data_IF_003986294602
#
_entry.id   IF_003986294602
#
_cell.length_a   1.000
_cell.length_b   1.000
_cell.length_c   1.000
_cell.angle_alpha   90.00
_cell.angle_beta   90.00
_cell.angle_gamma   90.00
#
_symmetry.space_group_name_H-M   'P 1'
#
loop_
_entity.id
_entity.type
_entity.pdbx_description
1 polymer ?
#
# COMPACT_ATOMS: atom_id res chain seq x y z
N UNK A 1 6.61 -1.71 -3.79
CA UNK A 1 7.61 -2.50 -2.52
C UNK A 1 8.18 -2.97 -3.90
N UNK A 2 9.84 -2.87 -3.94
CA UNK A 2 10.42 -4.32 -4.58
C UNK A 2 11.76 -3.76 -3.91
N UNK A 3 12.19 -5.57 -3.08
CA UNK A 3 13.47 -5.42 -2.51
C UNK A 3 14.41 -4.95 -3.29
N UNK A 4 14.77 -5.80 -4.30
CA UNK A 4 15.76 -5.81 -5.30
C UNK A 4 17.38 -6.30 -4.32
N UNK A 5 17.29 -6.52 -3.24
CA UNK A 5 18.48 -6.75 -2.76
C UNK A 5 19.01 -5.43 -3.03
N UNK A 6 17.92 -4.24 -2.31
CA UNK A 6 19.17 -2.94 -2.34
C UNK A 6 20.07 -2.76 -0.76
N UNK A 7 20.19 -3.48 -0.16
CA UNK A 7 21.07 -3.20 1.02
C UNK A 7 22.32 -4.36 1.03
N UNK A 8 22.18 -5.29 -0.23
CA UNK A 8 22.86 -6.37 -0.64
C UNK A 8 23.13 -7.68 0.48
N UNK A 9 22.01 -7.83 1.47
CA UNK A 9 22.16 -8.33 2.60
C UNK A 9 21.24 -9.81 2.13
N UNK A 10 20.66 -9.83 0.87
CA UNK A 10 20.09 -11.01 0.51
C UNK A 10 19.29 -11.38 1.72
N UNK A 11 18.73 -10.84 2.33
CA UNK A 11 17.99 -10.97 3.62
C UNK A 11 16.36 -10.39 3.79
N UNK A 12 15.32 -11.00 3.74
CA UNK A 12 13.90 -10.39 2.76
C UNK A 12 13.16 -9.48 4.12
N UNK A 13 13.28 -8.24 4.42
CA UNK A 13 12.69 -7.54 5.54
C UNK A 13 11.38 -7.73 5.54
N UNK A 14 10.60 -7.84 6.69
CA UNK A 14 9.34 -7.46 7.21
C UNK A 14 8.95 -6.36 8.09
N UNK A 15 8.12 -5.60 7.55
CA UNK A 15 7.66 -4.28 8.45
C UNK A 15 6.01 -4.31 8.25
N UNK A 16 5.69 -3.65 9.03
CA UNK A 16 4.22 -2.59 9.18
C UNK A 16 4.41 -1.43 8.87
N UNK A 17 2.94 -0.82 7.98
CA UNK A 17 2.43 -0.27 7.53
C UNK A 17 1.43 0.71 8.69
N UNK A 18 1.85 1.90 8.92
CA UNK A 18 0.43 2.54 9.72
C UNK A 18 -0.03 3.96 8.48
N UNK A 19 -0.65 4.23 9.01
CA UNK A 19 -1.10 5.53 8.43
C UNK A 19 -1.53 6.55 9.48
N UNK A 20 -0.88 7.37 9.74
CA UNK A 20 -0.97 8.13 11.30
C UNK A 20 -0.60 7.34 12.25
N UNK A 21 -1.33 6.93 13.36
CA UNK A 21 -2.00 5.65 14.27
C UNK A 21 -2.38 4.73 13.94
N UNK A 22 -3.15 4.33 13.04
CA UNK A 22 -4.02 3.13 12.37
C UNK A 22 -2.99 2.44 12.07
N UNK A 23 -2.92 0.76 12.02
CA UNK A 23 -2.33 -0.16 11.47
C UNK A 23 -3.33 -0.19 10.20
N UNK A 24 -2.54 -0.55 8.88
CA UNK A 24 -2.93 -0.70 7.57
C UNK A 24 -2.42 -1.77 7.63
N UNK A 25 -0.85 -2.31 7.48
CA UNK A 25 -0.88 -3.80 6.76
C UNK A 25 0.80 -4.22 7.24
N UNK A 26 0.62 -5.41 6.89
CA UNK A 26 2.07 -5.78 6.76
C UNK A 26 2.98 -6.42 5.18
N UNK A 27 4.15 -5.89 5.40
CA UNK A 27 4.22 -5.39 3.90
C UNK A 27 5.98 -7.21 4.35
N UNK A 28 5.39 -8.25 3.37
CA UNK A 28 6.02 -9.69 3.45
C UNK A 28 6.60 -9.36 1.88
N UNK A 29 7.53 -10.37 1.42
CA UNK A 29 7.85 -11.12 0.28
C UNK A 29 8.12 -12.10 0.27
N UNK A 30 8.21 -12.52 -0.96
CA UNK A 30 8.44 -14.10 -1.42
C UNK A 30 10.00 -14.46 -1.61
N UNK A 31 10.17 -13.31 -2.61
CA UNK A 31 11.55 -13.29 -3.20
C UNK A 31 12.10 -11.48 -3.53
N UNK A 32 13.26 -11.83 -3.90
CA UNK A 32 13.94 -9.98 -4.00
C UNK A 32 13.10 -9.39 -4.95
N UNK A 33 12.71 -9.91 -6.28
CA UNK A 33 12.01 -9.28 -7.62
C UNK A 33 10.45 -9.16 -7.44
N UNK A 34 9.87 -9.77 -6.49
CA UNK A 34 8.86 -9.65 -6.23
C UNK A 34 8.29 -8.12 -6.05
N UNK A 35 7.19 -7.63 -6.87
CA UNK A 35 6.36 -6.42 -6.84
C UNK A 35 5.36 -6.53 -5.86
N UNK A 36 5.21 -6.06 -4.79
CA UNK A 36 4.38 -5.80 -3.74
C UNK A 36 3.57 -4.51 -3.50
N UNK A 37 2.28 -4.51 -3.97
CA UNK A 37 1.96 -3.40 -3.76
C UNK A 37 1.00 -3.37 -2.41
N UNK A 38 0.34 -1.92 -2.16
CA UNK A 38 -0.36 -2.30 -0.97
C UNK A 38 -1.48 -0.60 -1.32
N UNK A 39 -2.36 -0.77 -1.02
CA UNK A 39 -3.49 0.22 -1.43
C UNK A 39 -4.44 0.47 -0.40
N UNK A 40 -4.61 2.02 0.20
CA UNK A 40 -5.74 1.98 1.38
C UNK A 40 -6.15 3.33 0.87
N UNK A 41 -7.53 3.72 1.30
CA UNK A 41 -8.42 4.69 1.07
C UNK A 41 -8.69 5.28 2.76
N UNK A 42 -8.27 6.31 2.69
CA UNK A 42 -8.04 7.15 4.33
C UNK A 42 -9.09 8.00 4.18
N UNK A 43 -9.52 8.64 5.26
CA UNK A 43 -9.47 10.33 5.21
C UNK A 43 -8.72 10.89 6.04
N UNK A 44 -8.36 11.89 5.16
CA UNK A 44 -7.44 13.08 6.19
C UNK A 44 -8.24 13.65 7.12
N UNK A 45 -7.56 13.51 7.93
CA UNK A 45 -8.40 14.46 9.42
C UNK A 45 -7.43 15.80 9.69
N UNK A 46 -6.47 16.32 9.10
CA UNK A 46 -5.63 16.83 8.72
C UNK A 46 -4.64 17.11 7.43
N UNK A 47 -3.77 18.72 7.38
CA UNK A 47 -3.65 18.98 6.48
C UNK A 47 -2.21 17.91 6.08
N UNK A 48 -1.72 16.87 7.29
CA UNK A 48 -0.46 16.42 6.94
C UNK A 48 -1.16 14.88 7.19
N UNK A 49 -0.68 14.27 6.31
CA UNK A 49 -0.50 12.03 6.77
C UNK A 49 0.62 12.03 7.14
N UNK A 50 0.92 11.04 7.66
CA UNK A 50 1.80 10.27 8.03
C UNK A 50 2.24 8.68 8.13
N UNK A 51 2.97 8.55 6.94
CA UNK A 51 3.22 7.09 6.63
C UNK A 51 4.18 6.58 7.54
N UNK A 52 3.73 5.58 8.63
CA UNK A 52 5.43 5.26 9.48
C UNK A 52 5.35 3.68 8.55
N UNK A 53 6.61 3.27 8.82
CA UNK A 53 7.10 2.07 8.74
C UNK A 53 7.77 1.68 10.14
N UNK A 54 7.49 0.49 10.22
CA UNK A 54 7.27 -0.13 11.60
C UNK A 54 8.73 -1.30 11.54
N UNK A 55 9.44 -1.26 11.72
CA UNK A 55 10.29 -2.46 12.08
C UNK A 55 10.37 -3.77 12.53
N UNK A 56 10.43 -4.70 12.30
CA UNK A 56 9.82 -5.77 13.20
C UNK A 56 11.02 -6.73 13.31
N UNK A 57 12.29 -6.33 12.98
CA UNK A 57 13.87 -6.68 13.37
C UNK A 57 14.50 -8.03 12.29
N UNK A 58 13.90 -7.66 10.84
CA UNK A 58 13.92 -8.54 9.70
C UNK A 58 14.77 -7.99 8.43
N UNK A 59 14.76 -6.92 8.79
CA UNK A 59 15.92 -6.24 8.01
C UNK A 59 15.34 -4.37 7.86
N UNK A 60 16.08 -3.39 7.19
CA UNK A 60 15.54 -2.20 6.87
C UNK A 60 14.13 -2.31 5.96
N UNK A 61 13.30 -1.29 6.54
CA UNK A 61 11.88 -1.09 5.83
C UNK A 61 12.14 -0.14 5.02
N UNK A 62 11.64 0.14 3.81
CA UNK A 62 11.89 0.84 2.62
C UNK A 62 10.44 1.36 1.84
N UNK A 63 10.61 2.09 0.75
CA UNK A 63 9.55 2.79 -0.10
C UNK A 63 10.28 2.51 -1.23
N UNK A 64 9.93 1.88 -2.33
CA UNK A 64 9.87 1.88 -3.78
C UNK A 64 9.27 3.28 -4.24
N UNK A 65 8.15 3.32 -4.00
CA UNK A 65 7.10 4.95 -4.52
C UNK A 65 6.18 4.55 -3.61
N UNK A 66 5.25 6.02 -3.88
CA UNK A 66 4.66 6.53 -2.49
C UNK A 66 3.40 7.16 -3.32
N UNK A 67 2.48 6.68 -3.33
CA UNK A 67 1.32 7.84 -4.79
C UNK A 67 0.33 8.26 -3.52
N UNK A 68 0.56 9.72 -3.44
CA UNK A 68 -1.28 9.94 -2.68
C UNK A 68 -2.11 11.01 -3.64
N UNK A 69 -2.91 10.35 -3.88
CA UNK A 69 -4.05 10.72 -4.61
C UNK A 69 -5.77 11.48 -3.95
N UNK A 70 -5.64 12.54 -4.02
CA UNK A 70 -7.37 12.87 -3.82
C UNK A 70 -8.28 12.19 -4.48
N UNK A 71 -9.41 12.01 -3.77
CA UNK A 71 -10.29 11.05 -4.87
C UNK A 71 -12.34 11.43 -3.70
N UNK A 72 -13.23 11.31 -4.68
CA UNK A 72 -14.01 11.59 -4.50
C UNK A 72 -14.79 10.37 -3.39
N UNK A 73 -15.18 10.61 -2.56
CA UNK A 73 -15.42 9.27 -1.52
C UNK A 73 -17.02 8.64 -1.97
N UNK A 74 -17.62 9.61 -2.24
CA UNK A 74 -19.07 9.43 -2.52
C UNK A 74 -19.03 8.10 -2.71
N UNK A 75 -18.19 7.26 -3.92
CA UNK A 75 -18.15 6.11 -4.55
C UNK A 75 -18.10 5.07 -3.65
N UNK A 76 -17.20 4.90 -2.69
CA UNK A 76 -16.82 3.95 -1.84
C UNK A 76 -18.00 4.34 -0.32
N UNK A 77 -18.91 3.90 -0.62
CA UNK A 77 -20.04 3.93 0.85
C UNK A 77 -19.78 2.48 1.75
N UNK A 78 -19.64 2.88 3.24
CA UNK A 78 -19.61 1.50 3.87
C UNK A 78 -20.55 1.63 4.92
N UNK A 79 -21.20 0.61 5.37
CA UNK A 79 -22.55 0.80 6.68
C UNK A 79 -21.74 1.61 8.20
N UNK A 80 -20.55 1.84 7.78
CA UNK A 80 -20.03 2.96 8.91
C UNK A 80 -19.53 4.01 8.39
N UNK A 81 -20.35 4.13 7.31
CA UNK A 81 -20.35 5.77 6.87
C UNK A 81 -19.17 5.45 5.79
N UNK A 82 -18.79 7.24 6.13
CA UNK A 82 -17.58 7.44 4.77
C UNK A 82 -16.09 8.03 5.58
N UNK A 83 -16.16 8.14 7.30
CA UNK A 83 -14.82 8.70 7.27
C UNK A 83 -13.99 7.57 8.06
N UNK A 84 -14.23 6.16 7.41
CA UNK A 84 -13.18 4.70 7.80
C UNK A 84 -12.48 4.91 6.60
N UNK A 85 -11.49 4.24 6.93
CA UNK A 85 -10.24 3.49 6.42
C UNK A 85 -10.55 2.12 5.48
N UNK A 86 -10.34 2.27 4.32
CA UNK A 86 -10.62 0.63 2.88
C UNK A 86 -9.26 0.37 2.90
N UNK A 87 -9.34 -1.16 3.12
CA UNK A 87 -7.83 -1.47 2.37
C UNK A 87 -8.30 -2.12 1.06
N UNK A 88 -6.98 -2.28 0.13
CA UNK A 88 -7.95 -3.12 -0.64
C UNK A 88 -7.52 -4.52 -0.87
N UNK A 89 -8.44 -5.39 -1.02
CA UNK A 89 -8.42 -6.46 -0.97
C UNK A 89 -8.55 -7.29 -2.49
N UNK A 90 -9.20 -6.82 -3.27
CA UNK A 90 -8.85 -7.36 -4.52
C UNK A 90 -9.30 -6.23 -5.54
N UNK A 91 -8.80 -6.09 -6.89
CA UNK A 91 -9.11 -5.51 -8.23
C UNK A 91 -9.48 -6.10 -9.18
N UNK A 92 -10.43 -6.11 -9.67
CA UNK A 92 -10.45 -7.15 -10.90
C UNK A 92 -11.16 -6.05 -12.09
N UNK A 93 -11.04 -6.60 -13.39
CA UNK A 93 -11.34 -6.42 -14.49
C UNK A 93 -11.88 -7.86 -15.19
N UNK A 94 -13.27 -7.83 -14.92
CA UNK A 94 -13.91 -8.84 -15.54
C UNK A 94 -14.13 -8.76 -17.33
N UNK A 95 -13.35 -9.44 -17.99
CA UNK A 95 -14.16 -9.51 -19.27
C UNK A 95 -12.38 -9.00 -20.03
N UNK A 96 -11.57 -8.42 -19.72
CA UNK A 96 -10.54 -7.57 -20.74
C UNK A 96 -9.30 -8.79 -20.81
N UNK A 97 -9.55 -9.11 -22.34
CA UNK A 97 -8.26 -9.99 -22.06
C UNK A 97 -6.52 -9.71 -22.42
N UNK A 98 -6.47 -8.37 -22.09
CA UNK A 98 -4.88 -7.82 -22.24
C UNK A 98 -4.48 -6.72 -20.80
N UNK A 99 -4.89 -7.01 -20.09
CA UNK A 99 -4.51 -6.57 -18.86
C UNK A 99 -4.59 -5.16 -18.98
N UNK A 100 -4.95 -4.22 -17.64
CA UNK A 100 -5.49 -2.99 -17.78
C UNK A 100 -4.38 -2.03 -16.82
N UNK A 101 -3.45 -0.97 -17.80
CA UNK A 101 -2.68 0.11 -17.25
C UNK A 101 -3.17 0.81 -16.69
N UNK A 102 -3.05 1.29 -15.92
CA UNK A 102 -3.12 2.60 -14.92
C UNK A 102 -3.47 4.04 -15.49
N UNK A 103 -2.27 4.08 -16.41
CA UNK A 103 -2.35 5.00 -17.33
C UNK A 103 -2.36 4.49 -18.94
N UNK A 104 -3.22 5.21 -20.06
CA UNK A 104 -3.53 5.11 -21.23
C UNK A 104 -1.63 5.65 -21.77
N UNK A 105 -1.07 5.33 -22.74
CA UNK A 105 -0.05 5.55 -23.45
C UNK A 105 -0.44 6.44 -24.38
#
# INVERSE_FOLDING_TARGET
>A
FMYGNYDGKKNLPEFDLYVDVNFWTSVTFRNASENVIKEILSFAESETVHVCLVNKGTGTPFISALELRPMNSSIYGTEFGRNVSLVLHQRWDTGYLNGTGRYQN
#
